data_IF_322320047808
#
_entry.id   IF_322320047808
#
_cell.length_a   1.000
_cell.length_b   1.000
_cell.length_c   1.000
_cell.angle_alpha   90.00
_cell.angle_beta   90.00
_cell.angle_gamma   90.00
#
_symmetry.space_group_name_H-M   'P 1'
#
loop_
_entity.id
_entity.type
_entity.pdbx_description
1 polymer ?
#
# COMPACT_ATOMS: atom_id res chain seq x y z
N UNK A 1 -5.16 24.43 -19.96
CA UNK A 1 -3.47 24.13 -19.55
C UNK A 1 -2.59 24.09 -20.98
N UNK A 2 -1.68 24.60 -20.89
CA UNK A 2 -0.37 24.22 -21.58
C UNK A 2 -0.56 22.97 -22.07
N UNK A 3 -0.14 22.09 -21.27
CA UNK A 3 0.15 20.65 -21.27
C UNK A 3 -1.40 19.96 -21.89
N UNK A 4 -2.16 20.22 -21.95
CA UNK A 4 -3.62 19.82 -22.19
C UNK A 4 -4.11 20.31 -23.63
N UNK A 5 -3.56 21.34 -24.11
CA UNK A 5 -3.90 21.93 -25.71
C UNK A 5 -2.07 21.06 -26.41
N UNK A 6 -1.15 20.89 -25.87
CA UNK A 6 -0.17 20.20 -26.36
C UNK A 6 -0.40 18.44 -26.56
N UNK A 7 -1.37 18.17 -25.90
CA UNK A 7 -2.10 16.68 -26.22
C UNK A 7 -2.83 16.53 -27.02
N UNK A 8 -3.82 17.46 -26.67
CA UNK A 8 -4.88 17.12 -27.48
C UNK A 8 -4.87 17.65 -28.99
N UNK A 9 -3.73 18.62 -29.49
CA UNK A 9 -2.73 18.57 -30.77
C UNK A 9 -2.46 17.25 -31.49
N UNK A 10 -1.95 16.21 -30.47
CA UNK A 10 -1.28 15.27 -31.14
C UNK A 10 -2.96 14.49 -31.78
N UNK A 11 -2.61 13.63 -33.20
CA UNK A 11 -3.83 13.47 -33.93
C UNK A 11 -3.53 11.86 -34.02
N UNK A 12 -2.41 11.39 -34.03
CA UNK A 12 -1.69 9.91 -34.05
C UNK A 12 -0.66 9.47 -33.34
N UNK A 13 -0.38 8.83 -32.86
CA UNK A 13 0.39 8.13 -32.15
C UNK A 13 1.73 8.61 -33.15
N UNK A 14 1.47 7.84 -33.96
CA UNK A 14 2.94 8.49 -34.84
C UNK A 14 3.78 9.80 -34.76
N UNK A 15 2.78 10.82 -34.21
CA UNK A 15 3.69 12.32 -34.48
C UNK A 15 3.92 12.19 -32.70
N UNK A 16 4.09 10.66 -32.02
CA UNK A 16 5.05 10.93 -30.62
C UNK A 16 6.61 10.98 -30.83
N UNK A 17 7.43 11.42 -30.63
CA UNK A 17 8.78 11.30 -30.31
C UNK A 17 9.38 10.39 -29.70
N UNK A 18 9.76 9.25 -30.26
CA UNK A 18 10.22 8.32 -29.24
C UNK A 18 11.57 8.12 -29.22
N UNK A 19 12.63 7.37 -28.67
CA UNK A 19 13.97 6.97 -28.44
C UNK A 19 14.16 5.92 -28.04
N UNK A 20 14.93 5.34 -28.62
CA UNK A 20 15.27 3.91 -27.61
C UNK A 20 15.93 4.51 -26.18
N UNK A 21 15.60 2.66 -25.24
CA UNK A 21 15.48 2.91 -24.00
C UNK A 21 17.40 3.49 -23.81
N UNK A 22 18.16 2.86 -24.96
CA UNK A 22 19.67 2.89 -24.68
C UNK A 22 20.24 4.12 -24.94
N UNK A 23 20.19 4.69 -25.82
CA UNK A 23 20.11 6.16 -26.27
C UNK A 23 19.15 7.13 -25.24
N UNK A 24 18.42 6.68 -24.54
CA UNK A 24 17.81 7.69 -23.30
C UNK A 24 18.67 7.86 -22.59
N UNK A 25 18.84 6.30 -21.50
CA UNK A 25 20.09 6.64 -20.57
C UNK A 25 21.67 6.79 -20.90
N UNK A 26 21.86 6.72 -22.19
CA UNK A 26 22.92 7.10 -22.74
C UNK A 26 23.27 8.73 -22.47
N UNK A 27 22.08 9.39 -23.16
CA UNK A 27 22.03 10.75 -23.27
C UNK A 27 21.41 11.69 -21.80
N UNK A 28 21.10 11.00 -20.61
CA UNK A 28 20.65 11.11 -19.29
C UNK A 28 19.31 12.02 -19.40
N UNK A 29 18.28 11.49 -20.06
CA UNK A 29 16.90 11.06 -20.55
C UNK A 29 16.22 10.70 -19.54
N UNK A 30 17.02 8.93 -19.35
CA UNK A 30 15.96 8.00 -18.63
C UNK A 30 17.28 8.09 -17.30
N UNK A 31 16.88 8.11 -15.78
CA UNK A 31 18.10 7.66 -14.62
C UNK A 31 16.72 6.60 -14.18
N UNK A 32 17.44 5.34 -13.61
CA UNK A 32 16.46 4.59 -12.90
C UNK A 32 17.10 5.12 -11.42
N UNK A 33 15.66 5.19 -10.76
CA UNK A 33 15.97 5.52 -9.04
C UNK A 33 16.40 4.08 -8.51
N UNK A 34 17.48 4.01 -7.76
CA UNK A 34 17.35 2.60 -7.09
C UNK A 34 17.60 2.59 -5.29
N UNK A 35 18.44 1.80 -4.74
CA UNK A 35 18.16 1.60 -3.76
C UNK A 35 18.63 3.30 -2.33
N UNK A 36 19.42 3.87 -2.92
CA UNK A 36 19.33 5.52 -2.25
C UNK A 36 18.07 5.82 -2.31
N UNK A 37 17.15 6.14 -2.84
CA UNK A 37 15.74 6.95 -3.31
C UNK A 37 15.23 5.37 -1.98
N UNK A 38 15.17 4.54 -2.40
CA UNK A 38 14.04 3.52 -1.27
C UNK A 38 14.73 3.39 0.09
N UNK A 39 15.67 3.87 0.27
CA UNK A 39 15.96 3.66 1.74
C UNK A 39 15.45 4.78 2.39
N UNK A 40 15.80 6.16 1.48
CA UNK A 40 15.50 7.47 2.38
C UNK A 40 14.07 7.68 2.57
N UNK A 41 13.16 6.81 1.62
CA UNK A 41 11.90 6.83 1.82
C UNK A 41 11.32 5.93 2.59
N UNK A 42 11.80 4.92 2.85
CA UNK A 42 11.70 3.74 3.60
C UNK A 42 12.07 4.55 5.43
N UNK A 43 13.09 4.90 5.53
CA UNK A 43 13.54 5.66 6.79
C UNK A 43 12.26 6.66 6.94
N UNK A 44 11.71 7.72 5.88
CA UNK A 44 11.04 8.55 6.25
C UNK A 44 9.35 7.95 6.67
N UNK A 45 9.33 6.57 5.98
CA UNK A 45 7.72 5.96 6.36
C UNK A 45 8.22 5.55 7.46
N UNK A 46 8.65 4.78 8.02
CA UNK A 46 9.44 4.04 9.56
C UNK A 46 9.21 5.61 10.75
N UNK A 47 9.46 6.53 10.42
CA UNK A 47 9.60 7.40 10.85
C UNK A 47 8.71 8.15 11.58
N UNK A 48 7.51 8.01 10.65
CA UNK A 48 5.81 8.23 11.02
C UNK A 48 5.07 7.04 11.76
N UNK A 49 5.93 5.88 12.33
CA UNK A 49 5.51 4.91 13.10
C UNK A 49 5.29 5.65 14.35
N UNK A 50 3.78 5.63 15.03
CA UNK A 50 3.15 5.97 16.30
C UNK A 50 3.01 4.89 17.43
N UNK A 51 3.87 4.82 18.83
CA UNK A 51 3.60 3.89 19.86
C UNK A 51 4.47 3.00 19.33
N UNK A 52 5.67 3.51 19.16
CA UNK A 52 6.68 2.39 18.25
C UNK A 52 6.96 1.28 19.25
N UNK A 53 7.24 1.73 20.88
CA UNK A 53 7.32 0.39 21.88
C UNK A 53 6.19 -0.50 21.34
N UNK A 54 4.85 -0.18 21.22
CA UNK A 54 4.39 -1.22 20.41
C UNK A 54 4.01 -2.13 19.60
N UNK A 55 4.91 -1.37 18.21
CA UNK A 55 5.22 -2.38 17.13
C UNK A 55 6.27 -3.00 17.71
N UNK A 56 7.37 -2.43 18.28
CA UNK A 56 8.40 -3.28 18.53
C UNK A 56 7.98 -4.89 19.62
N UNK A 57 7.36 -4.59 20.26
CA UNK A 57 6.95 -5.57 20.93
C UNK A 57 6.02 -6.75 20.38
N UNK A 58 5.26 -5.92 19.95
CA UNK A 58 4.13 -7.28 19.05
C UNK A 58 4.56 -7.45 17.43
N UNK A 59 5.14 -6.81 16.44
CA UNK A 59 5.08 -6.98 15.06
C UNK A 59 5.41 -8.66 14.72
N UNK A 60 6.21 -8.65 15.47
CA UNK A 60 6.78 -10.35 15.33
C UNK A 60 5.82 -11.52 15.16
N UNK A 61 4.94 -11.36 16.53
CA UNK A 61 3.63 -12.12 16.76
C UNK A 61 2.30 -11.85 15.77
N UNK A 62 2.26 -10.66 15.21
CA UNK A 62 0.96 -10.29 14.64
C UNK A 62 0.44 -10.82 13.19
N UNK A 63 -0.08 -11.85 12.90
CA UNK A 63 -0.18 -12.58 11.82
C UNK A 63 -1.07 -11.77 10.92
N UNK A 64 -0.47 -10.87 9.79
CA UNK A 64 -0.94 -10.39 8.49
C UNK A 64 -0.78 -11.36 6.98
N UNK A 65 -2.36 -10.97 6.75
CA UNK A 65 -2.54 -11.24 5.20
C UNK A 65 -2.20 -9.98 4.48
N UNK A 66 -1.57 -9.37 3.44
CA UNK A 66 -1.01 -8.45 2.66
C UNK A 66 -1.92 -8.73 0.73
N UNK A 67 -2.12 -8.21 0.39
CA UNK A 67 -2.19 -8.04 -1.01
C UNK A 67 -2.28 -6.63 -2.10
N UNK A 68 -1.47 -6.48 -2.72
CA UNK A 68 -0.61 -5.49 -3.28
C UNK A 68 -2.26 -5.44 -4.67
N UNK A 69 -3.01 -6.18 -4.14
CA UNK A 69 -4.03 -6.27 -5.39
C UNK A 69 -2.92 -5.81 -6.99
N UNK A 70 -2.53 -6.73 -7.63
CA UNK A 70 -1.36 -6.35 -8.50
C UNK A 70 -0.69 -4.99 -8.57
N UNK A 71 -0.24 -4.32 -7.88
CA UNK A 71 0.03 -3.15 -7.99
C UNK A 71 1.15 -2.58 -7.27
N UNK A 72 1.91 -1.27 -7.28
CA UNK A 72 3.32 -0.89 -6.90
C UNK A 72 3.81 -1.29 -5.42
N UNK A 73 2.95 -1.35 -4.50
CA UNK A 73 2.99 -1.63 -3.05
C UNK A 73 3.30 -2.37 -2.96
N UNK A 74 3.19 -3.81 -3.93
CA UNK A 74 4.43 -5.37 -3.51
C UNK A 74 5.64 -4.89 -2.58
N UNK A 75 6.67 -4.11 -3.28
CA UNK A 75 7.59 -4.00 -3.18
C UNK A 75 8.01 -3.50 -1.48
N UNK A 76 7.18 -2.16 -1.66
CA UNK A 76 7.76 -0.75 -0.54
C UNK A 76 6.78 -1.36 0.82
N UNK A 77 5.78 -1.80 0.84
CA UNK A 77 4.82 -2.34 1.71
C UNK A 77 5.71 -3.53 2.36
N UNK A 78 5.76 -4.43 1.75
CA UNK A 78 6.56 -5.62 2.70
C UNK A 78 7.74 -5.30 2.76
N UNK A 79 8.64 -4.43 2.42
CA UNK A 79 10.03 -4.10 2.71
C UNK A 79 9.64 -2.80 4.72
N UNK A 80 9.28 -2.08 4.33
CA UNK A 80 8.94 -1.43 5.60
C UNK A 80 8.39 -2.37 6.49
N UNK A 81 7.14 -2.96 6.75
CA UNK A 81 6.63 -4.12 7.84
C UNK A 81 8.05 -5.21 7.75
N UNK A 82 8.67 -5.69 7.04
CA UNK A 82 9.74 -6.54 7.67
C UNK A 82 10.95 -5.88 8.60
N UNK A 83 11.54 -4.54 7.60
CA UNK A 83 11.98 -3.49 8.22
C UNK A 83 11.09 -3.02 9.86
N UNK A 84 10.05 -3.34 10.10
CA UNK A 84 9.27 -2.66 11.55
C UNK A 84 9.40 -3.98 12.46
N UNK A 85 10.08 -5.30 11.80
CA UNK A 85 10.14 -6.31 12.59
C UNK A 85 8.67 -7.27 12.36
N UNK A 86 8.03 -7.64 11.34
CA UNK A 86 6.54 -7.97 11.45
C UNK A 86 7.46 -9.21 10.55
N UNK A 87 7.14 -10.33 11.65
CA UNK A 87 7.63 -11.39 10.61
C UNK A 87 6.88 -12.23 10.01
N UNK A 88 5.58 -12.41 10.49
CA UNK A 88 4.75 -13.39 9.95
C UNK A 88 3.44 -12.79 8.94
N UNK A 89 3.84 -12.22 8.03
CA UNK A 89 3.13 -11.65 6.77
C UNK A 89 3.24 -12.26 5.47
N UNK A 90 2.09 -12.96 5.17
CA UNK A 90 1.85 -13.44 4.10
C UNK A 90 1.38 -12.45 3.04
N UNK A 91 1.40 -12.73 1.89
CA UNK A 91 1.22 -12.42 0.36
C UNK A 91 0.37 -12.94 -0.17
N UNK A 92 -0.95 -12.09 -0.77
CA UNK A 92 -1.68 -12.85 -1.52
C UNK A 92 -1.14 -13.57 -2.81
N UNK A 93 -0.54 -14.62 -3.46
CA UNK A 93 0.45 -14.97 -4.34
C UNK A 93 -0.45 -14.49 -5.68
N UNK A 94 -1.30 -14.57 -5.89
CA UNK A 94 -2.12 -14.74 -7.45
C UNK A 94 -2.30 -13.41 -7.24
N UNK A 95 -1.75 -12.28 -6.48
CA UNK A 95 -2.20 -11.13 -6.83
C UNK A 95 -0.72 -10.23 -6.66
N UNK A 96 0.21 -11.40 -6.23
CA UNK A 96 1.71 -10.35 -6.01
C UNK A 96 2.55 -9.54 -7.20
N UNK A 97 1.92 -10.17 -8.08
CA UNK A 97 2.95 -9.49 -9.32
C UNK A 97 1.78 -9.01 -10.25
N UNK A 98 2.60 -7.95 -10.88
CA UNK A 98 1.56 -6.89 -11.42
C UNK A 98 0.94 -7.38 -12.48
N UNK A 99 -0.15 -7.27 -12.79
CA UNK A 99 -0.83 -7.56 -13.95
C UNK A 99 -1.83 -6.87 -14.27
N UNK A 100 -1.89 -6.15 -15.74
CA UNK A 100 -2.66 -4.81 -16.03
C UNK A 100 -3.90 -5.24 -16.20
N UNK A 101 -4.15 -6.71 -16.65
CA UNK A 101 -5.62 -7.47 -17.16
C UNK A 101 -6.34 -7.76 -15.48
N UNK A 102 -5.51 -7.67 -14.11
CA UNK A 102 -6.27 -7.84 -12.98
C UNK A 102 -6.96 -8.99 -12.68
N UNK A 103 -6.79 -10.05 -13.07
CA UNK A 103 -7.30 -11.53 -13.51
C UNK A 103 -7.73 -12.14 -12.01
N UNK A 104 -8.04 -11.30 -10.86
CA UNK A 104 -8.43 -11.62 -9.51
C UNK A 104 -8.95 -10.59 -9.02
N UNK A 105 -9.11 -9.58 -9.50
CA UNK A 105 -9.67 -8.44 -9.00
C UNK A 105 -10.33 -7.53 -10.23
N UNK A 106 -11.33 -7.63 -10.85
CA UNK A 106 -11.69 -6.97 -12.30
C UNK A 106 -12.00 -5.39 -11.64
N UNK A 107 -11.92 -5.23 -10.48
CA UNK A 107 -12.53 -4.00 -10.02
C UNK A 107 -10.94 -3.41 -9.08
N UNK A 108 -9.92 -2.80 -9.06
CA UNK A 108 -9.14 -2.98 -8.38
C UNK A 108 -9.20 -2.06 -7.07
N UNK A 109 -10.75 -2.20 -6.51
CA UNK A 109 -10.33 -1.15 -5.59
C UNK A 109 -10.30 -1.72 -4.30
N UNK A 110 -9.48 -1.19 -3.00
CA UNK A 110 -9.32 -2.16 -1.84
C UNK A 110 -10.87 -1.90 -0.66
N UNK A 111 -11.47 -1.54 -0.87
CA UNK A 111 -13.03 -0.95 -0.60
C UNK A 111 -14.39 -2.28 -0.62
N UNK A 112 -13.48 -2.69 -2.08
CA UNK A 112 -14.32 -3.42 -2.78
C UNK A 112 -13.85 -4.97 -1.81
N UNK A 113 -15.11 -5.95 -1.35
CA UNK A 113 -15.05 -6.59 -0.85
C UNK A 113 -14.55 -8.39 -1.47
N UNK A 114 -14.81 -7.95 -2.67
CA UNK A 114 -14.49 -9.13 -3.86
C UNK A 114 -12.53 -9.42 -4.09
N UNK A 115 -12.05 -7.78 -3.97
CA UNK A 115 -10.52 -8.06 -3.97
C UNK A 115 -10.06 -9.10 -2.62
N UNK A 116 -10.14 -9.45 -1.45
CA UNK A 116 -10.42 -10.06 -0.68
C UNK A 116 -10.59 -11.47 -0.57
N UNK A 117 -11.07 -11.82 -1.18
CA UNK A 117 -11.99 -13.08 -1.43
C UNK A 117 -10.67 -14.01 -1.50
N UNK A 118 -9.46 -14.36 -2.13
CA UNK A 118 -8.59 -15.05 -2.04
C UNK A 118 -7.12 -15.22 -0.51
N UNK A 119 -7.76 -13.97 0.41
CA UNK A 119 -6.95 -13.64 1.46
C UNK A 119 -8.14 -13.93 2.33
N UNK A 120 -9.47 -14.08 2.43
CA UNK A 120 -10.28 -14.64 3.05
C UNK A 120 -10.04 -15.89 3.26
N UNK A 121 -9.99 -16.32 2.04
CA UNK A 121 -9.79 -17.98 1.96
C UNK A 121 -8.83 -18.59 3.06
N UNK A 122 -7.18 -17.84 2.45
CA UNK A 122 -6.21 -18.20 3.22
C UNK A 122 -6.66 -18.07 4.48
N UNK A 123 -7.40 -17.07 4.96
CA UNK A 123 -7.90 -16.80 6.59
C UNK A 123 -8.35 -18.30 7.04
N UNK A 124 -8.72 -18.65 6.70
CA UNK A 124 -9.55 -20.25 6.56
C UNK A 124 -8.27 -20.81 7.43
N UNK A 125 -7.38 -20.61 6.99
CA UNK A 125 -5.97 -21.73 7.41
C UNK A 125 -5.34 -21.01 8.39
N UNK A 126 -4.54 -19.96 8.05
CA UNK A 126 -3.65 -19.00 8.76
C UNK A 126 -4.21 -18.51 9.77
N UNK A 127 -5.69 -17.85 10.02
CA UNK A 127 -6.02 -17.27 11.11
C UNK A 127 -5.47 -15.88 11.11
N UNK A 128 -4.97 -15.13 10.45
CA UNK A 128 -4.63 -13.98 10.55
C UNK A 128 -5.28 -13.10 11.44
N UNK A 129 -4.84 -12.21 11.97
CA UNK A 129 -4.86 -11.17 13.12
C UNK A 129 -5.63 -9.87 12.32
N UNK A 130 -5.16 -9.34 10.96
CA UNK A 130 -5.53 -8.66 10.13
C UNK A 130 -5.03 -8.86 8.81
N UNK A 131 -6.41 -8.53 8.05
CA UNK A 131 -5.96 -8.87 6.35
C UNK A 131 -5.78 -7.20 6.16
N UNK A 132 -5.19 -6.59 5.16
CA UNK A 132 -5.09 -5.35 4.33
C UNK A 132 -4.76 -5.32 2.78
N UNK A 133 -5.28 -4.43 1.76
CA UNK A 133 -4.62 -4.51 1.26
C UNK A 133 -4.43 -2.89 0.38
N UNK A 134 -3.76 -2.60 -0.55
CA UNK A 134 -3.26 -1.72 -1.08
C UNK A 134 -3.85 -1.45 -2.80
N UNK A 135 -4.68 -0.20 -3.00
CA UNK A 135 -4.55 -0.36 -4.88
C UNK A 135 -3.59 -0.33 -5.49
N UNK A 136 -3.54 -0.13 -6.49
CA UNK A 136 -2.63 -0.63 -7.77
C UNK A 136 -1.67 0.43 -7.42
N UNK A 137 -1.61 2.18 -7.59
CA UNK A 137 -0.69 2.75 -7.34
C UNK A 137 -0.76 3.50 -5.80
N UNK A 138 -0.78 2.83 -4.86
CA UNK A 138 -0.43 2.44 -3.47
C UNK A 138 -1.37 3.12 -2.75
N UNK A 139 -2.47 4.21 -3.20
CA UNK A 139 -2.92 5.42 -2.56
C UNK A 139 -3.65 5.12 -1.46
N UNK A 140 -4.58 4.29 -1.50
CA UNK A 140 -5.63 3.99 -0.64
C UNK A 140 -5.55 2.32 -0.20
N UNK A 141 -6.37 2.12 0.93
CA UNK A 141 -5.83 1.09 1.74
C UNK A 141 -7.36 0.47 2.26
N UNK A 142 -7.74 -0.51 1.77
CA UNK A 142 -8.79 -1.86 2.82
C UNK A 142 -8.32 -2.95 3.75
N UNK A 143 -9.14 -2.83 4.82
CA UNK A 143 -8.69 -3.22 5.92
C UNK A 143 -9.80 -3.92 6.27
N UNK A 144 -9.79 -5.52 6.76
CA UNK A 144 -9.96 -6.49 6.45
C UNK A 144 -10.07 -7.05 8.60
N UNK A 145 -10.61 -6.71 9.37
CA UNK A 145 -10.46 -7.46 10.82
C UNK A 145 -11.58 -8.60 11.32
N UNK A 146 -11.72 -9.04 12.22
CA UNK A 146 -12.44 -9.93 12.87
C UNK A 146 -13.10 -8.86 13.48
N UNK A 147 -14.97 -9.34 13.53
CA UNK A 147 -15.68 -8.92 14.49
C UNK A 147 -15.58 -9.54 16.15
N UNK A 148 -16.53 -9.44 16.54
CA UNK A 148 -16.77 -9.95 18.14
C UNK A 148 -17.20 -11.42 18.23
N UNK A 149 -17.54 -11.90 17.02
CA UNK A 149 -18.12 -13.29 16.70
C UNK A 149 -16.87 -14.19 16.05
N UNK A 150 -15.30 -13.87 15.66
CA UNK A 150 -14.71 -14.19 15.37
C UNK A 150 -14.53 -13.97 13.67
N UNK A 151 -16.05 -13.39 13.01
CA UNK A 151 -16.10 -13.30 11.64
C UNK A 151 -15.03 -12.10 10.87
N UNK A 152 -14.43 -12.02 9.68
CA UNK A 152 -14.31 -11.41 8.78
C UNK A 152 -14.90 -10.48 8.37
N UNK A 153 -14.54 -8.85 8.79
CA UNK A 153 -15.01 -7.60 8.28
C UNK A 153 -14.27 -7.28 6.95
N UNK A 154 -14.55 -6.46 6.30
CA UNK A 154 -14.01 -5.31 5.22
C UNK A 154 -14.80 -4.15 5.63
N UNK A 155 -13.80 -3.22 6.15
CA UNK A 155 -14.16 -1.79 6.82
C UNK A 155 -14.06 -0.86 5.70
N UNK A 156 -15.29 0.03 5.73
CA UNK A 156 -14.99 0.93 4.98
C UNK A 156 -13.86 1.98 4.87
N UNK A 157 -13.95 2.71 3.76
CA UNK A 157 -13.00 3.94 3.94
C UNK A 157 -13.36 4.54 4.97
N UNK A 158 -14.41 4.99 5.75
CA UNK A 158 -14.71 6.41 6.41
C UNK A 158 -14.56 5.38 7.59
N UNK A 159 -15.01 4.10 8.38
CA UNK A 159 -14.63 3.45 9.17
C UNK A 159 -12.80 3.53 9.67
N UNK A 160 -12.23 3.04 8.75
CA UNK A 160 -10.60 3.03 8.68
C UNK A 160 -10.10 4.55 8.75
N UNK A 161 -10.96 5.49 8.13
CA UNK A 161 -10.11 6.73 8.91
C UNK A 161 -10.47 7.40 9.83
N UNK A 162 -12.13 6.71 10.39
CA UNK A 162 -12.11 7.09 11.93
C UNK A 162 -11.54 6.87 12.73
N UNK A 163 -10.68 5.16 12.72
CA UNK A 163 -9.99 4.61 13.59
C UNK A 163 -8.47 5.16 13.45
N UNK A 164 -7.85 5.41 12.27
CA UNK A 164 -6.88 6.07 11.99
C UNK A 164 -7.03 7.33 12.94
N UNK A 165 -7.79 7.83 12.47
CA UNK A 165 -7.83 9.60 12.97
C UNK A 165 -7.95 9.85 14.83
N UNK A 166 -9.02 8.90 15.44
CA UNK A 166 -8.82 8.70 16.77
C UNK A 166 -7.09 8.30 17.23
N UNK A 167 -6.91 6.94 16.53
CA UNK A 167 -5.29 6.18 16.76
C UNK A 167 -4.22 7.36 16.70
N UNK A 168 -4.11 8.24 15.89
CA UNK A 168 -2.97 9.33 15.96
C UNK A 168 -3.40 10.15 16.81
N UNK A 169 -4.50 10.74 17.05
CA UNK A 169 -4.48 12.09 17.83
C UNK A 169 -4.74 11.62 19.31
N UNK A 170 -5.16 10.42 19.60
CA UNK A 170 -5.22 10.07 20.71
C UNK A 170 -3.45 10.02 21.08
N UNK A 171 -2.62 9.17 20.10
CA UNK A 171 -1.53 9.12 20.56
C UNK A 171 -0.57 10.20 20.52
N UNK A 172 -0.88 11.43 19.61
CA UNK A 172 0.00 12.48 19.31
C UNK A 172 -0.54 13.26 21.01
N UNK A 173 -1.97 13.32 21.71
CA UNK A 173 -1.68 13.90 22.40
C UNK A 173 -1.48 13.38 23.79
N UNK A 174 -0.99 11.72 24.14
CA UNK A 174 -0.46 11.51 24.96
C UNK A 174 0.88 11.60 24.68
N UNK A 175 1.30 11.98 23.42
CA UNK A 175 3.37 12.51 23.36
C UNK A 175 3.34 13.73 23.59
N UNK A 176 1.92 14.77 24.22
CA UNK A 176 2.10 16.47 23.89
C UNK A 176 2.88 16.81 22.91
N UNK A 177 2.53 16.39 21.90
CA UNK A 177 2.41 16.98 20.08
C UNK A 177 1.46 17.43 19.54
N UNK A 178 0.33 17.25 20.03
CA UNK A 178 -1.19 18.10 19.29
C UNK A 178 -0.86 19.32 19.01
N UNK A 179 -1.23 19.87 18.24
CA UNK A 179 -1.10 21.15 17.36
C UNK A 179 -2.90 21.91 18.47
N UNK A 180 -2.12 23.25 19.06
CA UNK A 180 -2.83 24.05 19.91
C UNK A 180 -3.94 24.33 19.06
N UNK A 181 -4.25 24.42 17.66
CA UNK A 181 -4.81 24.98 16.99
C UNK A 181 -5.36 23.80 15.60
N UNK A 182 -5.47 22.83 15.92
CA UNK A 182 -5.93 21.97 15.04
C UNK A 182 -7.34 20.87 15.11
#
# INVERSE_FOLDING_TARGET
TIIINEVNNIKSFDEIKTISKEEAIRDNLLTYVGEEVDKAYLEQVKSLTIRRELVEKNAKDLKVIYTPIHGTGNIPVRRVLNELGYEQVQVVKEQELPDGNFPTAPYPNPEDPQVFEIALDMAKTSNPDIIFGTDPDCDRIGVVVKDSEGNYRVLNGNQTGLLLTEYILSALKEENKLPENG
#
